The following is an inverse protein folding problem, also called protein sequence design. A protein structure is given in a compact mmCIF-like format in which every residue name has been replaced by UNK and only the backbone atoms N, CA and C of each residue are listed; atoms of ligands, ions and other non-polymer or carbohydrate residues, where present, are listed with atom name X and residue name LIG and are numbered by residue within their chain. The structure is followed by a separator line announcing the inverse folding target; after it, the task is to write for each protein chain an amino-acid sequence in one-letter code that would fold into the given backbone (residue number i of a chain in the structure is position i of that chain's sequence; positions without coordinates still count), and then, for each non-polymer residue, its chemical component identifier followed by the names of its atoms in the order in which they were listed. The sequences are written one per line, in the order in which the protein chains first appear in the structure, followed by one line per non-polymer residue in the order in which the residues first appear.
data_IF_664759240815
#
_entry.id   IF_664759240815
#
_cell.length_a   1.000
_cell.length_b   1.000
_cell.length_c   1.000
_cell.angle_alpha   90.00
_cell.angle_beta   90.00
_cell.angle_gamma   90.00
#
_symmetry.space_group_name_H-M   'P 1'
#
loop_
_entity.id
_entity.type
_entity.pdbx_description
1 polymer ?
#
# COMPACT_ATOMS: atom_id res chain seq x y z
N UNK A 1 4.83 4.76 -17.94
CA UNK A 1 4.80 2.83 -18.09
C UNK A 1 5.92 2.64 -16.98
N UNK A 2 5.25 1.39 -16.24
CA UNK A 2 6.62 0.95 -14.76
C UNK A 2 6.20 1.57 -13.89
N UNK A 3 5.41 2.22 -13.37
CA UNK A 3 5.12 2.73 -11.96
C UNK A 3 3.77 1.88 -10.95
N UNK A 4 3.27 0.58 -11.97
CA UNK A 4 2.37 0.34 -11.37
C UNK A 4 2.89 -0.44 -10.25
N UNK A 5 2.57 -0.63 -8.59
CA UNK A 5 3.20 -1.69 -7.73
C UNK A 5 2.81 -3.08 -8.32
N UNK A 6 3.29 -4.25 -7.44
CA UNK A 6 3.39 -5.40 -7.63
C UNK A 6 2.41 -5.65 -6.41
N UNK A 7 2.44 -4.87 -5.45
CA UNK A 7 2.00 -5.34 -4.19
C UNK A 7 1.06 -3.92 -3.86
N UNK A 8 -0.15 -3.75 -3.58
CA UNK A 8 -1.00 -2.71 -2.81
C UNK A 8 -2.23 -2.77 -1.83
N UNK A 9 -0.98 -2.56 -0.60
CA UNK A 9 -1.74 -2.63 0.76
C UNK A 9 -3.28 -1.67 1.03
N UNK A 10 -4.22 -2.28 1.53
CA UNK A 10 -5.24 -1.63 1.64
C UNK A 10 -6.15 -2.20 2.66
N UNK A 11 -6.61 -1.38 3.63
CA UNK A 11 -7.66 -1.93 4.79
C UNK A 11 -8.89 -2.96 3.85
N UNK A 12 -9.67 -2.65 2.94
CA UNK A 12 -10.40 -3.19 1.78
C UNK A 12 -10.10 -3.82 0.90
N UNK A 13 -8.58 -4.53 1.21
CA UNK A 13 -7.85 -5.20 -0.12
C UNK A 13 -8.64 -6.68 -0.76
N UNK A 14 -9.47 -6.96 -0.32
CA UNK A 14 -10.59 -7.67 -0.10
C UNK A 14 -11.69 -7.25 -1.17
N UNK A 15 -12.27 -5.88 -0.90
CA UNK A 15 -13.03 -5.56 -2.24
C UNK A 15 -12.83 -5.13 -2.96
N UNK A 16 -11.67 -4.51 -3.01
CA UNK A 16 -10.94 -4.21 -4.41
C UNK A 16 -10.60 -5.21 -5.09
N UNK A 17 -10.47 -6.58 -4.60
CA UNK A 17 -9.90 -7.76 -5.02
C UNK A 17 -11.42 -8.16 -5.83
N UNK A 18 -12.63 -8.17 -5.03
CA UNK A 18 -13.65 -8.84 -5.56
C UNK A 18 -14.73 -7.43 -6.93
N UNK A 19 -14.09 -6.26 -6.76
CA UNK A 19 -14.73 -5.28 -7.43
C UNK A 19 -13.54 -5.81 -9.03
N UNK A 20 -12.44 -6.26 -8.74
CA UNK A 20 -11.64 -6.13 -10.58
C UNK A 20 -12.37 -7.20 -11.27
N UNK A 21 -12.28 -8.74 -9.94
CA UNK A 21 -12.89 -9.96 -10.96
C UNK A 21 -14.28 -9.24 -11.05
N UNK A 22 -15.43 -8.81 -9.77
CA UNK A 22 -16.84 -8.49 -10.99
C UNK A 22 -16.59 -8.08 -11.80
N UNK A 23 -15.69 -7.04 -12.65
CA UNK A 23 -15.62 -6.16 -13.78
C UNK A 23 -14.70 -6.84 -14.46
N UNK A 24 -14.47 -7.85 -14.51
CA UNK A 24 -13.57 -8.28 -15.49
C UNK A 24 -12.52 -7.78 -15.49
N UNK A 25 -11.86 -6.98 -15.12
CA UNK A 25 -10.28 -6.43 -14.78
C UNK A 25 -9.32 -6.77 -14.61
N UNK A 26 -8.33 -7.26 -15.38
CA UNK A 26 -7.46 -8.32 -15.05
C UNK A 26 -6.15 -7.90 -14.42
N UNK A 27 -5.85 -6.50 -13.50
CA UNK A 27 -4.98 -6.26 -12.61
C UNK A 27 -4.79 -7.02 -11.93
N UNK A 28 -5.41 -7.92 -11.06
CA UNK A 28 -5.76 -8.68 -9.70
C UNK A 28 -4.86 -9.93 -10.41
N UNK A 29 -4.45 -10.04 -11.63
CA UNK A 29 -3.25 -10.97 -12.02
C UNK A 29 -1.96 -11.05 -12.02
N UNK A 30 -1.79 -9.11 -11.65
CA UNK A 30 -0.59 -8.62 -11.68
C UNK A 30 0.15 -8.21 -11.18
N UNK A 31 -1.75 -7.71 -9.87
CA UNK A 31 -0.79 -6.99 -8.53
C UNK A 31 -1.63 -7.68 -7.48
N UNK A 32 -1.15 -8.17 -6.17
CA UNK A 32 -1.34 -8.89 -4.92
C UNK A 32 -2.42 -7.26 -4.05
N UNK A 33 -3.15 -7.71 -3.61
CA UNK A 33 -3.74 -6.82 -2.40
C UNK A 33 -4.31 -7.31 -1.18
N UNK A 34 -2.92 -7.63 -0.36
CA UNK A 34 -3.19 -7.84 1.10
C UNK A 34 -3.84 -6.94 1.36
N UNK A 35 -4.83 -7.79 2.41
CA UNK A 35 -5.38 -6.36 3.73
C UNK A 35 -4.34 -6.22 4.66
N UNK A 36 -3.78 -5.27 5.55
CA UNK A 36 -3.06 -4.92 6.67
C UNK A 36 -3.26 -5.93 7.89
N UNK A 37 -1.93 -6.81 7.93
CA UNK A 37 -2.21 -7.53 8.85
C UNK A 37 -2.82 -7.46 10.53
N UNK A 38 -2.91 -6.07 10.97
CA UNK A 38 -4.20 -6.20 11.90
C UNK A 38 -5.63 -6.18 11.48
N UNK A 39 -5.50 -5.35 10.64
CA UNK A 39 -6.91 -4.96 9.98
C UNK A 39 -7.58 -6.23 9.46
N UNK A 40 -6.57 -7.24 8.93
CA UNK A 40 -7.17 -8.91 8.55
C UNK A 40 -7.53 -9.21 9.64
N UNK A 41 -6.60 -9.63 10.72
CA UNK A 41 -6.82 -10.17 12.11
C UNK A 41 -7.81 -9.80 12.73
N UNK A 42 -8.28 -8.39 12.71
CA UNK A 42 -9.31 -7.85 13.80
C UNK A 42 -10.80 -7.67 12.73
N UNK A 43 -10.85 -7.65 11.51
CA UNK A 43 -12.29 -6.69 10.83
C UNK A 43 -12.38 -8.13 9.32
N UNK A 44 -10.90 -8.64 9.31
CA UNK A 44 -11.64 -9.69 7.69
C UNK A 44 -11.15 -11.42 7.32
N UNK A 45 -10.53 -11.99 9.09
CA UNK A 45 -10.51 -13.26 9.49
C UNK A 45 -11.69 -13.99 8.92
N UNK A 46 -11.40 -15.09 7.70
CA UNK A 46 -11.80 -16.14 7.25
C UNK A 46 -13.38 -15.55 7.03
N UNK A 47 -13.73 -14.26 6.51
CA UNK A 47 -15.01 -13.94 6.27
C UNK A 47 -15.74 -14.37 4.66
N UNK A 48 -14.39 -14.73 3.94
CA UNK A 48 -14.87 -14.79 2.38
C UNK A 48 -13.70 -15.01 1.76
N UNK A 49 -13.76 -16.13 0.39
CA UNK A 49 -12.68 -16.56 -0.23
C UNK A 49 -11.41 -15.53 -0.57
N UNK A 50 -12.17 -14.24 -1.07
CA UNK A 50 -10.95 -13.30 -0.89
C UNK A 50 -10.20 -13.14 0.35
N UNK A 51 -10.82 -12.94 1.39
CA UNK A 51 -10.35 -12.80 2.99
C UNK A 51 -8.96 -13.87 2.84
N UNK A 52 -9.88 -15.02 3.06
CA UNK A 52 -8.62 -15.68 3.23
C UNK A 52 -7.57 -16.44 2.42
N UNK A 53 -7.95 -16.22 1.01
CA UNK A 53 -6.89 -16.27 0.24
C UNK A 53 -6.15 -15.07 -0.64
N UNK A 54 -7.28 -14.53 -1.66
CA UNK A 54 -6.57 -13.37 -2.35
C UNK A 54 -6.14 -12.78 -1.90
N UNK A 55 -6.20 -12.27 -0.47
CA UNK A 55 -6.12 -11.28 0.48
C UNK A 55 -5.40 -11.16 2.14
N UNK A 56 -5.51 -12.11 1.98
CA UNK A 56 -4.71 -12.90 3.53
C UNK A 56 -3.35 -12.70 3.38
N UNK A 57 -2.49 -11.07 4.18
CA UNK A 57 -1.18 -11.30 4.09
C UNK A 57 -0.35 -12.36 4.30
N UNK A 58 -0.80 -13.58 4.74
CA UNK A 58 0.36 -14.48 4.94
C UNK A 58 0.47 -15.23 3.92
N UNK A 59 -0.19 -15.02 2.83
CA UNK A 59 -0.32 -15.36 1.23
C UNK A 59 0.93 -14.98 -0.02
N UNK A 60 1.55 -13.94 0.95
CA UNK A 60 2.46 -13.15 0.04
C UNK A 60 3.61 -13.18 0.66
N UNK A 61 4.51 -14.72 0.18
CA UNK A 61 5.68 -14.76 0.26
C UNK A 61 6.88 -13.54 0.83
N UNK A 62 6.64 -12.66 -0.10
CA UNK A 62 7.32 -11.59 -0.38
C UNK A 62 7.15 -10.13 1.04
N UNK A 63 6.26 -10.36 1.69
CA UNK A 63 6.24 -9.75 2.83
C UNK A 63 6.30 -10.41 3.99
N UNK A 64 6.79 -11.84 4.15
CA UNK A 64 6.68 -12.49 5.39
C UNK A 64 8.52 -12.67 5.36
N UNK A 65 9.12 -12.31 6.72
CA UNK A 65 10.68 -12.48 6.94
C UNK A 65 11.13 -13.61 6.75
N UNK A 66 12.02 -14.07 7.00
CA UNK A 66 13.09 -15.21 6.88
C UNK A 66 12.62 -16.40 7.42
N UNK A 67 12.07 -16.50 8.48
CA UNK A 67 11.33 -17.15 9.42
C UNK A 67 9.85 -17.32 9.41
N UNK A 68 9.56 -16.79 8.08
CA UNK A 68 7.84 -17.02 7.76
C UNK A 68 7.00 -16.70 9.06
N UNK A 69 7.18 -15.78 10.27
CA UNK A 69 6.62 -15.46 11.11
C UNK A 69 6.68 -14.25 11.36
N UNK A 70 7.87 -13.67 11.04
CA UNK A 70 8.10 -12.26 11.08
C UNK A 70 8.11 -11.04 9.93
N UNK A 71 7.41 -10.14 9.77
CA UNK A 71 7.16 -9.16 8.34
C UNK A 71 8.02 -8.44 8.09
N UNK A 72 8.79 -8.39 6.65
CA UNK A 72 9.43 -7.50 6.29
C UNK A 72 9.27 -6.61 6.40
N UNK A 73 7.69 -5.94 5.99
CA UNK A 73 7.38 -4.90 5.68
C UNK A 73 5.98 -4.41 6.86
N UNK A 74 6.26 -2.88 8.01
CA UNK A 74 5.16 -3.32 9.31
C UNK A 74 4.64 -2.11 7.80
N UNK A 75 3.03 -2.68 7.37
CA UNK A 75 1.71 -1.84 7.29
C UNK A 75 1.25 -0.62 7.61
N UNK A 76 1.54 -0.86 9.07
CA UNK A 76 0.51 -0.24 10.05
C UNK A 76 0.81 0.63 10.26
N UNK A 77 2.67 0.92 10.58
CA UNK A 77 3.34 1.89 10.58
C UNK A 77 3.56 2.20 9.28
N UNK A 78 3.23 1.95 8.06
CA UNK A 78 2.95 2.44 7.28
C UNK A 78 1.51 3.04 7.06
N UNK A 79 0.99 3.14 7.25
CA UNK A 79 -0.90 3.46 7.08
C UNK A 79 -0.28 4.91 7.82
N UNK A 80 -0.15 4.87 9.51
CA UNK A 80 -0.25 5.71 10.63
C UNK A 80 0.85 6.88 10.08
N UNK A 81 2.50 6.66 9.44
CA UNK A 81 3.23 7.69 9.06
C UNK A 81 2.24 8.39 7.55
N UNK A 82 1.23 7.70 6.99
CA UNK A 82 0.47 8.32 6.07
C UNK A 82 -0.77 9.54 6.82
N UNK A 83 -0.71 9.26 7.84
CA UNK A 83 -2.34 9.85 8.39
C UNK A 83 -2.33 11.61 8.35
N UNK A 84 -1.25 12.07 7.98
CA UNK A 84 -0.62 13.50 7.78
C UNK A 84 -1.60 14.14 6.86
N UNK A 85 -2.18 13.25 6.15
CA UNK A 85 -3.28 14.31 4.82
C UNK A 85 -4.43 14.29 5.36
N UNK A 86 -4.46 13.99 6.21
CA UNK A 86 -6.27 14.02 6.99
C UNK A 86 -5.77 15.38 7.66
N UNK A 87 -4.83 15.54 7.86
CA UNK A 87 -5.03 17.39 8.24
C UNK A 87 -5.59 17.85 7.33
N UNK A 88 -5.58 18.16 5.86
CA UNK A 88 -6.32 18.48 5.22
C UNK A 88 -7.77 18.18 4.42
N UNK A 89 -8.22 17.45 5.81
CA UNK A 89 -9.92 16.17 4.99
C UNK A 89 -10.87 17.63 4.71
N UNK A 90 -10.44 19.18 5.45
CA UNK A 90 -11.78 19.90 5.19
C UNK A 90 -11.16 20.72 3.76
N UNK A 91 -10.49 21.21 3.25
CA UNK A 91 -10.43 21.67 1.90
C UNK A 91 -10.00 20.78 0.76
N UNK A 92 -10.20 19.10 1.22
CA UNK A 92 -10.08 18.33 0.31
C UNK A 92 -11.55 17.96 -0.03
N UNK A 93 -12.60 17.85 0.89
CA UNK A 93 -13.61 17.36 0.94
C UNK A 93 -14.66 18.04 -0.58
N UNK A 94 -14.45 19.57 -0.58
CA UNK A 94 -14.80 20.25 -1.73
C UNK A 94 -13.82 20.42 -2.86
N UNK A 95 -13.08 19.95 -3.03
CA UNK A 95 -12.21 20.12 -4.12
C UNK A 95 -12.90 18.86 -5.09
N UNK A 96 -12.82 19.78 -6.51
CA UNK A 96 -13.39 18.92 -7.80
C UNK A 96 -11.91 17.72 -7.96
N UNK A 97 -12.59 16.81 -8.57
CA UNK A 97 -11.08 16.26 -9.06
C UNK A 97 -9.75 16.35 -9.51
N UNK A 98 -10.27 17.43 -10.15
CA UNK A 98 -8.60 17.40 -11.29
C UNK A 98 -7.86 18.14 -9.97
N UNK A 99 -8.53 18.97 -8.77
CA UNK A 99 -7.94 20.16 -8.16
C UNK A 99 -7.79 19.11 -6.99
N UNK A 100 -8.26 17.89 -6.73
CA UNK A 100 -7.88 16.86 -5.74
C UNK A 100 -6.32 15.63 -6.46
N UNK A 101 -6.26 15.66 -7.63
CA UNK A 101 -5.43 15.07 -8.07
C UNK A 101 -4.22 15.61 -8.25
N UNK A 102 -4.24 17.04 -8.18
CA UNK A 102 -3.41 17.91 -8.31
C UNK A 102 -2.82 18.04 -6.99
N UNK A 103 -3.83 18.79 -6.05
CA UNK A 103 -3.21 18.24 -4.29
C UNK A 103 -2.75 17.21 -3.73
N UNK A 104 -2.99 16.31 -3.88
CA UNK A 104 -2.21 14.98 -3.74
C UNK A 104 -0.87 14.85 -4.46
N UNK A 105 -1.14 14.81 -5.61
CA UNK A 105 0.47 14.76 -6.29
C UNK A 105 1.75 15.76 -5.62
N UNK A 106 1.33 17.21 -5.45
CA UNK A 106 2.41 18.03 -5.10
C UNK A 106 2.74 18.03 -3.79
N UNK A 107 1.53 17.37 -2.87
CA UNK A 107 1.32 17.18 -1.45
C UNK A 107 2.41 16.24 -1.04
N UNK A 108 2.15 15.18 -1.70
CA UNK A 108 3.24 13.61 -1.90
C UNK A 108 4.70 13.94 -2.32
N UNK A 109 4.75 14.67 -3.48
CA UNK A 109 6.17 15.26 -3.81
C UNK A 109 7.26 16.14 -2.09
N UNK A 110 6.43 17.07 -2.09
CA UNK A 110 6.58 17.96 -0.73
C UNK A 110 7.16 16.61 0.31
N UNK A 111 5.79 16.13 1.01
CA UNK A 111 6.23 15.15 1.69
C UNK A 111 7.44 14.39 1.72
N UNK A 112 7.49 13.85 0.54
CA UNK A 112 8.93 12.99 0.18
C UNK A 112 10.00 13.96 0.32
N UNK A 113 10.00 14.94 -0.20
CA UNK A 113 11.39 16.04 -0.13
C UNK A 113 11.68 15.95 0.96
N UNK A 114 10.78 16.35 1.87
CA UNK A 114 10.96 16.93 3.27
C UNK A 114 11.07 15.42 4.17
N UNK A 115 10.94 14.49 3.68
CA UNK A 115 11.43 13.09 4.33
C UNK A 115 12.55 12.82 4.12
N UNK A 116 12.70 12.85 2.84
CA UNK A 116 14.08 12.59 2.03
C UNK A 116 15.54 13.40 2.35
N UNK A 117 15.15 14.61 2.97
CA UNK A 117 16.17 15.90 3.48
C UNK A 117 16.21 15.53 5.12
N UNK A 118 15.25 14.69 5.50
CA UNK A 118 15.85 14.08 7.10
C UNK A 118 16.18 12.87 7.01
N UNK A 119 16.18 11.76 6.11
CA UNK A 119 17.14 10.93 5.94
C UNK A 119 18.50 11.09 5.41
N UNK A 120 18.94 12.04 4.97
CA UNK A 120 20.36 11.96 4.18
C UNK A 120 20.78 13.10 5.51
N UNK A 121 20.28 13.81 5.46
CA UNK A 121 20.89 14.52 7.37
C UNK A 121 21.05 13.18 8.73
N UNK A 122 20.52 12.10 7.87
CA UNK A 122 21.21 11.37 9.40
C UNK A 122 21.95 9.84 8.57
N UNK A 123 22.93 10.51 7.41
CA UNK A 123 23.77 9.89 6.75
C UNK A 123 22.77 8.50 6.25
N UNK A 124 21.46 8.09 5.94
CA UNK A 124 20.81 7.39 5.39
C UNK A 124 20.69 7.74 3.62
N UNK A 125 20.45 6.70 2.84
CA UNK A 125 20.32 6.95 1.27
C UNK A 125 19.14 6.31 0.53
N UNK A 126 17.84 6.93 0.49
CA UNK A 126 16.94 6.77 0.06
C UNK A 126 16.97 6.45 -1.49
N UNK A 127 17.38 5.35 -2.13
CA UNK A 127 17.50 5.28 -3.31
C UNK A 127 16.60 4.24 -3.72
N UNK A 128 16.31 4.39 -5.21
CA UNK A 128 15.29 3.13 -6.12
C UNK A 128 16.34 2.01 -6.37
N UNK A 129 15.73 1.01 -5.59
CA UNK A 129 16.35 -0.19 -6.41
C UNK A 129 16.75 -0.61 -7.75
N UNK A 130 17.56 -0.35 -8.55
CA UNK A 130 17.04 -0.61 -10.13
C UNK A 130 17.26 -2.09 -10.10
N UNK A 131 17.74 -2.99 -9.87
CA UNK A 131 18.04 -4.49 -9.88
C UNK A 131 17.27 -5.04 -8.93
N UNK A 132 15.84 -4.54 -8.22
CA UNK A 132 15.26 -5.47 -7.26
C UNK A 132 14.59 -6.75 -8.14
N UNK A 133 15.23 -7.88 -8.44
CA UNK A 133 14.23 -8.84 -8.49
C UNK A 133 14.16 -9.64 -7.15
N UNK A 134 12.56 -9.84 -6.97
CA UNK A 134 12.21 -10.98 -6.70
C UNK A 134 12.38 -12.40 -6.57
N UNK A 135 12.71 -13.23 -5.74
CA UNK A 135 12.99 -14.83 -6.68
C UNK A 135 11.85 -14.94 -6.20
N UNK A 136 11.02 -15.12 -7.57
CA UNK A 136 9.94 -16.34 -7.93
C UNK A 136 9.95 -17.64 -7.23
#
# INVERSE_FOLDING_TARGET
PGSMPEICIYDLGCQAYEHLVKNKNELYKTVGFPVDVFHWTCKHKQKSEACSYHCNPSKFEELLGQDSKTWFFNSSVAEQTNVWLGGYHSILREMRVTKYNFFLDEMILRKNRIIKAALEKKGLDPHYILDLCYSM
#
